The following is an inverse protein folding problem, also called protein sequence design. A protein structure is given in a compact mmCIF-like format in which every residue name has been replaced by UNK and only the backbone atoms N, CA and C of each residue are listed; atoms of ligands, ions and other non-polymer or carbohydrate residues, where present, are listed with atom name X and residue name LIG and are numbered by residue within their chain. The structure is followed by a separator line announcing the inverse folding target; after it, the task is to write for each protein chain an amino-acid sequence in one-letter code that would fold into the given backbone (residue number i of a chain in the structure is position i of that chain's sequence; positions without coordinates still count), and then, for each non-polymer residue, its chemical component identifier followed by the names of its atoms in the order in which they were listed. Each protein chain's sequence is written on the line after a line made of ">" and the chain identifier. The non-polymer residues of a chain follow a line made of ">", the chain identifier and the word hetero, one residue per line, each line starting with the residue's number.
data_IF_079740154982
#
_entry.id   IF_079740154982
#
_cell.length_a   1.000
_cell.length_b   1.000
_cell.length_c   1.000
_cell.angle_alpha   90.00
_cell.angle_beta   90.00
_cell.angle_gamma   90.00
#
_symmetry.space_group_name_H-M   'P 1'
#
loop_
_entity.id
_entity.type
_entity.pdbx_description
1 polymer ?
#
# COMPACT_ATOMS: atom_id res chain seq x y z
N UNK A 1 1.09 -24.21 36.54
CA UNK A 1 1.42 -23.12 36.37
C UNK A 1 0.86 -22.52 34.38
N UNK A 2 0.41 -21.83 34.09
CA UNK A 2 1.15 -20.66 32.90
C UNK A 2 1.16 -21.47 31.77
N UNK A 3 0.27 -22.98 30.99
CA UNK A 3 0.01 -22.58 29.52
C UNK A 3 -0.35 -21.40 29.29
N UNK A 4 0.03 -20.34 28.24
CA UNK A 4 0.23 -18.64 27.85
C UNK A 4 -0.67 -19.37 26.24
N UNK A 5 -2.02 -19.41 26.22
CA UNK A 5 -2.80 -19.45 25.08
C UNK A 5 -2.99 -18.12 24.42
N UNK A 6 -1.79 -17.87 24.10
CA UNK A 6 -2.14 -16.63 23.48
C UNK A 6 -1.51 -16.83 22.09
N UNK A 7 -1.79 -18.08 21.22
CA UNK A 7 -2.36 -18.33 20.56
C UNK A 7 -3.54 -17.69 20.14
N UNK A 8 -3.74 -16.88 19.72
CA UNK A 8 -5.14 -16.01 18.93
C UNK A 8 -4.37 -15.32 17.90
N UNK A 9 -4.97 -15.50 16.63
CA UNK A 9 -6.28 -16.01 16.06
C UNK A 9 -5.88 -15.95 15.06
N UNK A 10 -5.62 -16.88 14.21
CA UNK A 10 -6.60 -17.70 12.75
C UNK A 10 -5.31 -16.23 11.88
N UNK A 11 -4.63 -16.98 10.90
CA UNK A 11 -3.93 -17.01 9.70
C UNK A 11 -5.63 -16.84 8.47
N UNK A 12 -6.32 -15.93 8.87
CA UNK A 12 -6.77 -15.56 7.80
C UNK A 12 -5.93 -14.77 7.23
N UNK A 13 -6.35 -15.22 5.50
CA UNK A 13 -6.04 -14.59 4.29
C UNK A 13 -6.76 -13.63 3.85
N UNK A 14 -6.98 -12.32 5.40
CA UNK A 14 -7.41 -10.85 5.56
C UNK A 14 -6.66 -10.73 4.31
N UNK A 15 -6.78 -9.83 3.30
CA UNK A 15 -5.74 -9.05 2.93
C UNK A 15 -5.75 -8.08 3.49
N UNK A 16 -4.59 -6.92 3.62
CA UNK A 16 -4.94 -6.19 4.53
C UNK A 16 -5.75 -5.01 4.11
N UNK A 17 -6.49 -4.45 4.83
CA UNK A 17 -7.01 -3.51 4.78
C UNK A 17 -6.93 -2.22 4.17
N UNK A 18 -5.60 -1.84 4.10
CA UNK A 18 -5.34 -0.74 3.14
C UNK A 18 -5.05 -1.34 1.62
N UNK A 19 -4.55 -2.43 1.34
CA UNK A 19 -4.74 -3.33 0.32
C UNK A 19 -5.71 -3.16 -0.74
N UNK A 20 -6.60 -3.56 0.39
CA UNK A 20 -8.15 -3.63 -0.60
C UNK A 20 -9.07 -2.20 -0.74
N UNK A 21 -8.29 -1.46 -0.04
CA UNK A 21 -8.71 0.05 -0.31
C UNK A 21 -8.02 0.84 -1.33
N UNK A 22 -6.70 0.33 -1.85
CA UNK A 22 -5.72 0.78 -2.88
C UNK A 22 -6.26 0.04 -4.18
N UNK A 23 -6.20 -1.09 -3.97
CA UNK A 23 -7.30 -1.84 -5.38
C UNK A 23 -8.44 -0.96 -5.50
N UNK A 24 -9.48 -0.55 -4.13
CA UNK A 24 -10.35 -0.05 -4.71
C UNK A 24 -10.68 1.38 -5.45
N UNK A 25 -9.33 2.13 -5.12
CA UNK A 25 -8.97 3.61 -5.76
C UNK A 25 -8.45 3.19 -7.13
N UNK A 26 -8.19 2.23 -7.54
CA UNK A 26 -7.53 2.40 -9.07
C UNK A 26 -5.42 2.45 -8.58
N UNK A 27 -5.07 2.91 -7.61
CA UNK A 27 -3.87 3.20 -6.99
C UNK A 27 -2.84 1.97 -7.00
N UNK A 28 -3.48 0.60 -7.59
CA UNK A 28 -2.57 -0.31 -7.31
C UNK A 28 -1.47 -0.50 -7.93
N UNK A 29 -1.05 0.39 -9.12
CA UNK A 29 0.23 0.18 -9.80
C UNK A 29 1.08 0.73 -8.88
N UNK A 30 1.28 2.45 -8.49
CA UNK A 30 2.13 3.04 -7.38
C UNK A 30 2.61 2.42 -6.49
N UNK A 31 1.20 1.51 -6.12
CA UNK A 31 1.79 1.10 -4.71
C UNK A 31 2.60 -0.31 -4.63
N UNK A 32 2.22 -0.73 -6.08
CA UNK A 32 3.36 -1.97 -6.69
C UNK A 32 4.98 -1.30 -6.48
N UNK A 33 4.93 -0.29 -7.28
CA UNK A 33 5.90 0.38 -7.42
C UNK A 33 7.05 0.62 -6.05
N UNK A 34 5.72 1.15 -4.87
CA UNK A 34 6.42 1.31 -4.11
C UNK A 34 7.18 0.56 -3.23
N UNK A 35 6.07 -0.91 -2.98
CA UNK A 35 6.78 -2.21 -2.37
C UNK A 35 7.84 -2.58 -3.33
N UNK A 36 8.14 -2.63 -4.69
CA UNK A 36 9.21 -3.17 -5.32
C UNK A 36 10.48 -2.42 -5.29
N UNK A 37 10.18 -0.89 -5.20
CA UNK A 37 11.44 -0.25 -4.70
C UNK A 37 12.29 -0.65 -3.21
N UNK A 38 11.04 -0.64 -2.25
CA UNK A 38 11.59 -1.00 -0.70
C UNK A 38 12.07 -2.36 -1.02
N UNK A 39 11.52 -3.07 -1.66
CA UNK A 39 12.03 -4.72 -1.67
C UNK A 39 13.45 -5.04 -2.68
N UNK A 40 14.01 -3.54 -3.53
CA UNK A 40 14.95 -3.81 -4.00
C UNK A 40 16.34 -2.87 -2.89
N UNK A 41 15.63 -2.00 -2.45
CA UNK A 41 16.50 -0.39 -1.76
C UNK A 41 16.76 -1.24 -0.23
N UNK A 42 15.65 -1.79 0.10
CA UNK A 42 15.31 -1.50 1.73
C UNK A 42 14.62 -0.46 2.29
N UNK A 43 15.05 1.06 1.66
CA UNK A 43 14.88 2.16 2.37
C UNK A 43 13.72 3.10 1.41
N UNK A 44 12.60 2.93 2.03
CA UNK A 44 11.67 3.92 1.25
C UNK A 44 11.99 5.22 1.45
N UNK A 45 13.06 6.22 1.71
CA UNK A 45 13.73 7.13 1.56
C UNK A 45 14.19 7.31 0.26
N UNK A 46 14.78 6.58 -0.24
CA UNK A 46 14.92 6.73 -1.96
C UNK A 46 13.91 6.41 -2.12
N UNK A 47 12.45 5.81 -2.30
CA UNK A 47 11.75 5.41 -2.75
C UNK A 47 10.76 6.44 -2.82
N UNK A 48 11.29 8.02 -2.81
CA UNK A 48 10.22 8.98 -2.57
C UNK A 48 9.53 9.73 -3.58
N UNK A 49 9.94 9.29 -5.17
CA UNK A 49 9.51 9.35 -6.27
C UNK A 49 8.21 8.59 -6.49
N UNK A 50 8.23 7.35 -6.00
CA UNK A 50 7.08 6.42 -5.89
C UNK A 50 6.23 6.89 -5.21
N UNK A 51 6.64 6.87 -3.75
CA UNK A 51 5.97 7.15 -2.36
C UNK A 51 5.00 8.29 -3.03
N UNK A 52 5.75 9.63 -3.57
CA UNK A 52 5.27 10.48 -4.20
C UNK A 52 3.88 10.74 -5.52
N UNK A 53 3.78 9.27 -6.20
CA UNK A 53 3.26 9.02 -7.15
C UNK A 53 2.08 8.27 -6.62
N UNK A 54 2.09 7.67 -5.39
CA UNK A 54 1.06 6.74 -4.88
C UNK A 54 0.56 7.80 -4.24
N UNK A 55 0.82 8.90 -3.62
CA UNK A 55 0.30 10.12 -2.69
C UNK A 55 -0.57 10.56 -3.68
N UNK A 56 -0.03 11.15 -4.93
CA UNK A 56 -0.67 11.73 -5.89
C UNK A 56 -2.39 11.12 -6.48
N UNK A 57 -1.81 9.55 -6.89
CA UNK A 57 -2.57 8.79 -7.08
C UNK A 57 -3.96 8.96 -6.22
N UNK A 58 -3.66 8.61 -5.41
CA UNK A 58 -5.11 8.41 -3.96
C UNK A 58 -5.71 10.12 -3.10
N UNK A 59 -4.87 10.95 -3.74
CA UNK A 59 -5.09 12.37 -3.52
C UNK A 59 -6.45 12.87 -4.97
N UNK A 60 -6.16 12.05 -6.14
CA UNK A 60 -6.82 12.32 -6.72
C UNK A 60 -8.45 11.83 -6.69
N UNK A 61 -9.18 12.28 -6.03
CA UNK A 61 -10.86 12.15 -5.45
C UNK A 61 -11.51 11.53 -7.34
N UNK A 62 -12.21 10.51 -7.29
CA UNK A 62 -12.78 10.18 -8.74
C UNK A 62 -13.54 11.51 -9.27
N UNK A 63 -13.49 12.51 -9.13
CA UNK A 63 -14.47 13.80 -9.49
C UNK A 63 -13.19 14.23 -9.95
N UNK A 64 -12.89 14.00 -11.78
CA UNK A 64 -11.86 14.85 -12.27
C UNK A 64 -11.09 15.98 -12.55
N UNK A 65 -9.96 15.83 -12.72
CA UNK A 65 -9.64 17.20 -12.55
C UNK A 65 -7.75 16.79 -13.23
N UNK A 66 -7.42 16.86 -14.54
CA UNK A 66 -6.15 17.05 -15.10
C UNK A 66 -5.35 15.94 -15.61
N UNK A 67 -4.74 15.35 -16.33
CA UNK A 67 -4.12 15.85 -17.60
C UNK A 67 -3.32 15.98 -17.07
N UNK A 68 -1.53 15.82 -17.26
CA UNK A 68 -0.38 15.85 -17.66
C UNK A 68 0.55 14.89 -17.63
N UNK A 69 1.04 14.46 -18.65
CA UNK A 69 1.00 15.26 -20.19
C UNK A 69 1.93 13.79 -21.26
#
# INVERSE_FOLDING_TARGET
>A
MSENPRGSRHSREVEDPVEVLIRRTGCWDQHIAVVDCMGEKGDWRQCQVQVQQFKECMSKKPSGSKESS
#
